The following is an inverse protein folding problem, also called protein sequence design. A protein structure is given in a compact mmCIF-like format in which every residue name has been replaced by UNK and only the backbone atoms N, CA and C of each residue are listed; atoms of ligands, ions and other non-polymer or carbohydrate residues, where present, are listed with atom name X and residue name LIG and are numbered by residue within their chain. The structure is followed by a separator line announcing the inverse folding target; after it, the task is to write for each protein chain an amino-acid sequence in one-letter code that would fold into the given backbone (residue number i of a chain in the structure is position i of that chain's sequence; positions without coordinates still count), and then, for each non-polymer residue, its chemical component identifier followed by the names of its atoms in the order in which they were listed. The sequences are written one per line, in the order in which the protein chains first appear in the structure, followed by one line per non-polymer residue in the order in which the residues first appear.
data_IF_788418557345
#
_entry.id   IF_788418557345
#
_cell.length_a   1.000
_cell.length_b   1.000
_cell.length_c   1.000
_cell.angle_alpha   90.00
_cell.angle_beta   90.00
_cell.angle_gamma   90.00
#
_symmetry.space_group_name_H-M   'P 1'
#
loop_
_entity.id
_entity.type
_entity.pdbx_description
1 polymer ?
#
# COMPACT_ATOMS: atom_id res chain seq x y z
N UNK A 1 -7.92 -14.07 -10.21
CA UNK A 1 -7.76 -15.08 -9.06
C UNK A 1 -7.50 -13.78 -7.37
N UNK A 2 -7.82 -14.07 -6.16
CA UNK A 2 -8.09 -13.73 -5.24
C UNK A 2 -6.76 -13.35 -3.99
N UNK A 3 -5.86 -12.46 -3.34
CA UNK A 3 -5.03 -12.54 -3.07
C UNK A 3 -5.27 -12.74 -2.00
N UNK A 4 -4.34 -14.02 -0.99
CA UNK A 4 -4.24 -14.52 0.08
C UNK A 4 -3.19 -13.70 0.79
N UNK A 5 -3.00 -14.43 2.37
CA UNK A 5 -2.33 -14.40 3.56
C UNK A 5 -0.94 -14.94 2.64
N UNK A 6 0.29 -14.63 2.89
CA UNK A 6 1.38 -15.37 2.29
C UNK A 6 1.98 -15.13 1.10
N UNK A 7 0.67 -14.61 -0.04
CA UNK A 7 1.01 -13.72 -1.46
C UNK A 7 1.84 -12.60 -0.84
N UNK A 8 2.93 -12.86 -2.01
CA UNK A 8 3.70 -11.08 -2.05
C UNK A 8 2.65 -10.12 -2.18
N UNK A 9 2.48 -9.01 -1.66
CA UNK A 9 1.57 -8.18 -1.81
C UNK A 9 2.03 -6.98 -3.08
N UNK A 10 1.08 -6.63 -4.22
CA UNK A 10 1.27 -6.32 -5.59
C UNK A 10 1.87 -5.17 -5.05
N UNK A 11 2.55 -4.34 -6.52
CA UNK A 11 3.48 -2.91 -5.99
C UNK A 11 2.34 -2.68 -7.19
N UNK A 12 2.48 -1.01 -5.89
CA UNK A 12 1.75 0.22 -6.50
C UNK A 12 2.08 1.29 -5.93
N UNK A 13 1.79 2.17 -6.69
CA UNK A 13 2.33 3.93 -6.25
C UNK A 13 1.00 4.19 -6.04
N UNK A 14 0.99 4.91 -5.17
CA UNK A 14 -0.23 6.35 -4.33
C UNK A 14 0.18 6.92 -3.27
N UNK A 15 -0.97 8.47 -4.24
CA UNK A 15 -0.22 9.29 -3.26
C UNK A 15 -0.83 9.07 -1.64
N UNK A 16 0.18 9.88 -0.53
CA UNK A 16 0.37 10.05 0.88
C UNK A 16 -1.45 11.16 0.75
N UNK A 17 -1.40 11.21 2.23
CA UNK A 17 -2.35 12.37 2.68
C UNK A 17 -1.75 14.03 2.49
N UNK A 18 -0.33 13.88 1.98
CA UNK A 18 0.57 15.24 1.99
C UNK A 18 0.33 15.43 0.24
N UNK A 19 0.25 13.93 -0.02
CA UNK A 19 0.14 14.18 -1.61
C UNK A 19 1.73 13.83 -2.88
N UNK A 20 2.73 13.30 -1.41
CA UNK A 20 3.67 12.73 -1.98
C UNK A 20 3.34 11.23 -2.68
N UNK A 21 4.22 11.02 -3.57
CA UNK A 21 4.14 9.75 -4.21
C UNK A 21 4.66 8.08 -3.18
N UNK A 22 4.06 7.32 -2.92
CA UNK A 22 4.74 6.04 -2.39
C UNK A 22 4.44 4.75 -3.03
N UNK A 23 5.72 4.48 -3.09
CA UNK A 23 5.47 2.90 -4.10
C UNK A 23 5.91 1.70 -3.19
N UNK A 24 5.21 0.78 -3.04
CA UNK A 24 5.40 0.06 -1.86
C UNK A 24 7.03 -1.09 -2.06
N UNK A 25 7.25 -1.10 -3.28
CA UNK A 25 8.34 -1.71 -3.28
C UNK A 25 9.92 -1.14 -3.24
N UNK A 26 9.63 0.24 -2.70
CA UNK A 26 10.52 1.03 -2.40
C UNK A 26 11.00 1.02 -1.30
N UNK A 27 10.38 0.43 -0.45
CA UNK A 27 9.89 -0.17 1.41
C UNK A 27 10.39 -1.37 1.80
N UNK A 28 10.49 -2.45 0.79
CA UNK A 28 11.26 -3.65 1.12
C UNK A 28 11.88 -3.74 2.09
N UNK A 29 11.90 -4.71 3.42
CA UNK A 29 12.55 -4.96 4.15
C UNK A 29 11.95 -4.07 5.52
N UNK A 30 11.09 -3.09 5.54
CA UNK A 30 9.94 -2.48 6.42
C UNK A 30 8.83 -3.53 6.35
N UNK A 31 8.24 -3.33 7.57
CA UNK A 31 6.41 -3.30 7.71
C UNK A 31 5.89 -2.76 7.37
N UNK A 32 4.85 -2.81 6.34
CA UNK A 32 3.96 -1.66 5.95
C UNK A 32 2.65 -2.41 6.64
N UNK A 33 1.83 -0.64 6.45
CA UNK A 33 0.10 -1.65 7.08
C UNK A 33 -0.44 -0.47 5.95
N UNK A 34 -1.43 -0.75 4.95
CA UNK A 34 -2.02 -0.64 4.25
C UNK A 34 -3.41 -0.73 4.60
N UNK A 35 -4.19 0.83 4.66
CA UNK A 35 -5.29 0.88 5.96
C UNK A 35 -6.46 1.55 3.76
N UNK A 36 -7.65 0.80 3.63
CA UNK A 36 -8.66 1.52 2.96
C UNK A 36 -9.68 2.05 3.36
N UNK A 37 -9.97 3.65 3.65
CA UNK A 37 -11.25 3.94 3.88
C UNK A 37 -11.77 4.32 2.95
N UNK A 38 -13.56 4.09 3.09
CA UNK A 38 -14.29 4.50 2.23
C UNK A 38 -14.93 5.45 1.79
N UNK A 39 -14.76 6.75 3.14
CA UNK A 39 -14.45 7.86 3.10
C UNK A 39 -14.00 9.12 4.14
N UNK A 40 -12.99 9.70 3.70
CA UNK A 40 -13.00 10.91 4.38
C UNK A 40 -13.90 12.12 3.88
N UNK A 41 -14.61 12.55 5.32
CA UNK A 41 -15.54 13.13 5.36
C UNK A 41 -14.22 14.62 4.47
#
# INVERSE_FOLDING_TARGET
MALRVGDNAPDFTLPTLDGDAFTLSAHRGHPVVLIFLRHLA
#
